data_IF_070450918978
#
_entry.id   IF_070450918978
#
_cell.length_a   1.000
_cell.length_b   1.000
_cell.length_c   1.000
_cell.angle_alpha   90.00
_cell.angle_beta   90.00
_cell.angle_gamma   90.00
#
_symmetry.space_group_name_H-M   'P 1'
#
loop_
_entity.id
_entity.type
_entity.pdbx_description
1 polymer ?
#
# COMPACT_ATOMS: atom_id res chain seq x y z
N UNK A 1 -24.32 1.62 -14.66
CA UNK A 1 -24.27 3.34 -14.35
C UNK A 1 -22.77 3.37 -13.51
N UNK A 2 -22.47 4.66 -14.19
CA UNK A 2 -20.97 5.03 -14.10
C UNK A 2 -20.98 5.28 -11.96
N UNK A 3 -19.99 4.50 -11.18
CA UNK A 3 -20.31 4.67 -9.58
C UNK A 3 -19.67 6.14 -9.39
N UNK A 4 -18.77 6.74 -10.34
CA UNK A 4 -17.90 7.83 -9.71
C UNK A 4 -18.16 8.93 -10.76
N UNK A 5 -18.84 10.18 -10.02
CA UNK A 5 -19.44 11.13 -10.39
C UNK A 5 -18.65 12.52 -10.49
N UNK A 6 -18.90 13.33 -10.90
CA UNK A 6 -17.64 14.59 -11.01
C UNK A 6 -17.40 15.50 -9.94
N UNK A 7 -17.63 14.91 -8.82
CA UNK A 7 -17.22 15.61 -7.30
C UNK A 7 -16.42 14.32 -7.14
N UNK A 8 -16.45 13.22 -7.17
CA UNK A 8 -15.66 12.35 -6.89
C UNK A 8 -14.00 12.67 -7.41
N UNK A 9 -12.81 12.34 -5.78
CA UNK A 9 -11.43 12.48 -7.04
C UNK A 9 -11.26 11.18 -7.95
N UNK A 10 -10.15 11.27 -8.28
CA UNK A 10 -9.81 10.51 -9.56
C UNK A 10 -9.46 9.08 -8.68
N UNK A 11 -9.70 7.94 -9.19
CA UNK A 11 -9.10 6.45 -8.70
C UNK A 11 -8.13 6.48 -8.20
N UNK A 12 -6.77 6.91 -8.82
CA UNK A 12 -5.40 7.08 -8.08
C UNK A 12 -4.96 8.69 -7.88
N UNK A 13 -3.82 8.96 -7.66
CA UNK A 13 -2.88 9.54 -7.91
C UNK A 13 -1.51 9.00 -8.16
N UNK A 14 -1.05 10.05 -9.19
CA UNK A 14 0.53 9.68 -9.46
C UNK A 14 1.39 11.40 -9.45
N UNK A 15 2.36 10.94 -8.35
CA UNK A 15 3.62 11.60 -8.10
C UNK A 15 4.85 11.53 -8.92
N UNK A 16 5.56 12.60 -8.83
CA UNK A 16 7.38 12.15 -9.84
C UNK A 16 7.00 11.15 -10.51
N UNK A 17 6.16 11.47 -11.69
CA UNK A 17 5.77 9.73 -12.72
C UNK A 17 7.13 10.20 -13.78
N UNK A 18 7.89 11.09 -14.27
CA UNK A 18 8.47 11.65 -14.74
C UNK A 18 10.26 11.62 -14.54
N UNK A 19 10.83 10.89 -13.44
CA UNK A 19 12.12 11.23 -12.96
C UNK A 19 13.15 10.09 -13.36
N UNK A 20 14.04 10.02 -13.03
CA UNK A 20 15.14 9.33 -13.67
C UNK A 20 15.35 7.50 -12.58
N UNK A 21 14.67 7.96 -11.39
CA UNK A 21 14.76 6.53 -10.10
C UNK A 21 14.72 5.01 -10.73
N UNK A 22 14.67 4.07 -10.79
CA UNK A 22 14.49 2.39 -10.90
C UNK A 22 13.78 2.15 -9.93
N UNK A 23 13.12 2.94 -8.79
CA UNK A 23 12.50 3.06 -7.78
C UNK A 23 10.78 3.13 -8.31
N UNK A 24 9.80 2.57 -8.03
CA UNK A 24 8.64 2.84 -7.93
C UNK A 24 7.58 2.07 -6.51
N UNK A 25 7.40 3.42 -6.32
CA UNK A 25 6.30 3.24 -4.84
C UNK A 25 4.90 3.05 -5.13
N UNK A 26 4.50 2.26 -4.60
CA UNK A 26 2.91 2.34 -4.35
C UNK A 26 2.10 1.94 -2.95
N UNK A 27 0.73 2.86 -2.75
CA UNK A 27 0.26 2.62 -1.57
C UNK A 27 -1.04 2.28 -2.17
N UNK A 28 -1.96 1.01 -1.87
CA UNK A 28 -2.95 0.40 -1.84
C UNK A 28 -3.88 1.01 -1.44
N UNK A 29 -3.70 1.41 0.24
CA UNK A 29 -4.62 1.46 0.93
C UNK A 29 -4.64 3.21 1.58
N UNK A 30 -3.60 4.06 0.35
CA UNK A 30 -3.68 5.67 0.85
C UNK A 30 -5.01 6.10 1.00
N UNK A 31 -6.06 5.75 0.08
CA UNK A 31 -6.87 7.22 0.25
C UNK A 31 -8.49 6.38 1.70
N UNK A 32 -8.43 7.67 1.95
CA UNK A 32 -10.02 7.23 2.66
C UNK A 32 -11.38 7.73 1.87
N UNK A 33 -11.25 7.97 0.49
CA UNK A 33 -12.35 8.43 -0.31
C UNK A 33 -13.43 7.41 -0.45
N UNK A 34 -14.73 7.78 -0.15
CA UNK A 34 -16.04 6.77 -0.43
C UNK A 34 -16.65 7.57 -1.82
N UNK A 35 -17.17 6.63 -2.62
CA UNK A 35 -17.71 7.63 -3.92
C UNK A 35 -18.69 8.29 -3.23
N UNK A 36 -19.44 9.64 -3.59
CA UNK A 36 -20.78 10.08 -3.24
C UNK A 36 -21.75 9.20 -3.03
N UNK A 37 -22.27 8.55 -4.37
CA UNK A 37 -23.23 7.65 -4.79
C UNK A 37 -23.39 6.26 -3.32
N UNK A 38 -22.02 6.18 -2.71
CA UNK A 38 -22.28 5.37 -1.88
C UNK A 38 -22.24 5.93 0.02
N UNK A 39 -22.14 7.20 -0.28
CA UNK A 39 -22.72 7.53 1.05
C UNK A 39 -21.19 7.34 1.48
N UNK A 40 -21.41 7.03 2.94
CA UNK A 40 -20.26 6.46 3.84
C UNK A 40 -20.50 5.16 4.36
N UNK A 41 -21.11 4.40 3.19
CA UNK A 41 -21.11 2.97 3.10
C UNK A 41 -22.40 2.96 4.40
N UNK A 42 -22.95 2.78 5.29
CA UNK A 42 -23.44 3.27 6.29
C UNK A 42 -22.74 2.85 7.44
N UNK A 43 -21.82 2.96 7.85
CA UNK A 43 -20.43 2.98 8.66
C UNK A 43 -20.10 4.83 9.11
N UNK A 44 -20.04 4.19 10.52
CA UNK A 44 -20.08 5.67 11.61
C UNK A 44 -18.92 6.41 11.08
N UNK A 45 -18.56 7.53 11.34
CA UNK A 45 -17.48 8.50 11.18
C UNK A 45 -16.39 8.19 11.64
N UNK A 46 -16.77 8.24 13.14
CA UNK A 46 -15.14 7.50 14.00
C UNK A 46 -14.72 6.27 13.00
N UNK A 47 -15.57 5.11 12.65
CA UNK A 47 -15.18 4.10 12.12
C UNK A 47 -14.14 4.16 11.06
N UNK A 48 -14.84 4.75 10.16
CA UNK A 48 -13.93 5.81 9.05
C UNK A 48 -12.90 6.69 9.02
N UNK A 49 -12.19 7.26 10.37
CA UNK A 49 -11.12 7.62 10.89
C UNK A 49 -10.13 6.52 11.23
N UNK A 50 -10.57 4.83 11.50
CA UNK A 50 -9.55 4.13 11.69
C UNK A 50 -9.22 3.45 10.68
N UNK A 51 -7.99 2.57 10.98
CA UNK A 51 -7.19 1.58 10.09
C UNK A 51 -8.30 0.24 9.55
N UNK A 52 -8.94 0.80 9.74
CA UNK A 52 -10.44 -0.59 8.71
C UNK A 52 -10.63 0.17 7.40
N UNK A 53 -10.43 1.20 7.31
CA UNK A 53 -10.83 2.71 5.97
C UNK A 53 -9.96 2.59 5.01
N UNK A 54 -8.76 2.58 5.87
CA UNK A 54 -7.52 3.36 5.05
C UNK A 54 -5.96 3.31 6.56
N UNK A 55 -4.43 2.57 5.42
CA UNK A 55 -3.60 2.98 6.61
C UNK A 55 -3.26 4.00 6.96
N UNK A 56 -3.08 4.44 8.27
CA UNK A 56 -2.97 5.75 8.91
C UNK A 56 -1.91 6.31 9.00
N UNK A 57 -1.26 7.39 8.40
CA UNK A 57 0.02 8.18 8.13
C UNK A 57 0.59 7.69 6.92
N UNK A 58 0.17 6.94 6.47
CA UNK A 58 1.03 5.98 4.88
C UNK A 58 1.52 7.27 4.20
N UNK A 59 0.29 8.01 3.85
CA UNK A 59 0.06 8.70 3.12
C UNK A 59 1.32 10.41 3.17
N UNK A 60 2.04 10.62 4.05
CA UNK A 60 3.01 11.43 4.30
C UNK A 60 4.66 10.57 4.13
N UNK A 61 4.34 8.79 4.77
CA UNK A 61 5.61 7.93 4.42
C UNK A 61 6.24 8.28 3.08
N UNK A 62 4.81 7.81 2.43
CA UNK A 62 4.95 7.73 0.80
C UNK A 62 5.53 8.62 0.38
N UNK A 63 5.35 9.88 0.62
CA UNK A 63 5.59 11.68 -0.49
C UNK A 63 6.96 11.70 0.21
N UNK A 64 7.35 11.53 1.71
CA UNK A 64 8.67 12.00 1.93
C UNK A 64 10.26 10.93 1.20
N UNK A 65 9.35 9.66 1.06
CA UNK A 65 9.93 8.15 0.49
C UNK A 65 10.24 9.29 -1.04
N UNK A 66 9.25 8.97 -2.00
CA UNK A 66 8.77 9.50 -3.15
C UNK A 66 9.88 10.51 -3.83
N UNK A 67 9.37 11.92 -2.65
CA UNK A 67 10.59 13.25 -3.10
C UNK A 67 12.26 12.95 -2.43
N UNK A 68 12.18 12.00 -1.19
CA UNK A 68 13.73 11.59 -1.80
C UNK A 68 14.72 10.44 -2.40
N UNK A 69 13.84 10.04 -3.19
CA UNK A 69 14.41 8.81 -3.77
C UNK A 69 14.40 9.67 -5.42
N UNK A 70 13.23 10.83 -5.37
CA UNK A 70 13.23 11.43 -6.60
C UNK A 70 12.53 10.37 -7.86
N UNK A 71 11.40 9.40 -6.73
CA UNK A 71 10.84 8.69 -7.40
C UNK A 71 9.52 8.18 -7.69
N UNK A 72 8.97 7.57 -8.81
CA UNK A 72 7.44 7.75 -9.08
C UNK A 72 6.70 7.23 -7.71
N UNK A 73 5.25 7.53 -7.01
CA UNK A 73 4.58 7.13 -6.23
C UNK A 73 3.05 6.99 -6.71
N UNK A 74 2.29 5.75 -6.64
CA UNK A 74 0.86 5.57 -7.29
C UNK A 74 0.26 5.49 -5.84
N UNK A 75 -0.80 6.51 -5.71
CA UNK A 75 -1.36 5.89 -4.50
C UNK A 75 -3.08 5.60 -5.03
N UNK A 76 -3.86 5.01 -4.43
CA UNK A 76 -5.30 4.65 -4.56
C UNK A 76 -5.73 5.89 -3.55
N UNK A 77 -6.45 6.41 -4.07
CA UNK A 77 -7.80 7.53 -3.59
C UNK A 77 -8.73 6.98 -2.17
N UNK A 78 -9.32 5.78 -2.68
CA UNK A 78 -10.61 5.67 -2.14
C UNK A 78 -10.01 4.42 -1.20
N UNK A 79 -11.16 4.16 0.12
CA UNK A 79 -11.03 3.52 1.14
C UNK A 79 -11.09 2.02 0.76
N UNK A 80 -10.19 1.16 1.50
CA UNK A 80 -10.33 -0.32 0.98
C UNK A 80 -11.73 -0.55 1.21
N UNK A 81 -12.22 -0.13 2.19
CA UNK A 81 -14.10 -0.33 2.26
C UNK A 81 -14.34 -0.56 1.27
N UNK A 82 -14.29 0.60 0.13
CA UNK A 82 -15.09 0.29 -1.23
C UNK A 82 -14.43 -0.59 -2.04
N UNK A 83 -13.39 -1.00 -2.47
CA UNK A 83 -12.84 -2.22 -2.60
C UNK A 83 -11.20 -2.13 -2.57
N UNK A 84 -10.72 -3.36 -1.67
CA UNK A 84 -9.45 -3.50 -1.52
C UNK A 84 -8.57 -3.48 -2.25
N UNK A 85 -7.50 -2.40 -2.92
CA UNK A 85 -6.65 -2.44 -4.20
C UNK A 85 -5.76 -3.38 -4.29
N UNK A 86 -5.48 -4.27 -2.68
CA UNK A 86 -4.50 -5.13 -2.29
C UNK A 86 -4.94 -6.58 -2.28
N UNK A 87 -6.02 -7.10 -2.68
CA UNK A 87 -7.05 -8.07 -2.70
C UNK A 87 -7.14 -8.24 -4.00
N UNK A 88 -7.23 -9.97 -4.21
CA UNK A 88 -7.52 -10.44 -5.20
C UNK A 88 -9.57 -10.12 -5.82
N UNK A 89 -9.77 -9.43 -6.83
CA UNK A 89 -11.29 -9.44 -7.00
C UNK A 89 -11.69 -10.66 -6.72
N UNK A 90 -13.13 -10.38 -6.26
CA UNK A 90 -14.08 -11.82 -5.86
C UNK A 90 -13.22 -12.64 -4.62
N UNK A 91 -12.17 -12.19 -4.21
CA UNK A 91 -11.52 -12.74 -2.95
C UNK A 91 -12.77 -12.78 -1.81
N UNK A 92 -12.08 -13.23 -0.77
CA UNK A 92 -12.65 -12.69 0.83
C UNK A 92 -11.69 -11.99 1.37
N UNK A 93 -12.69 -10.61 1.57
CA UNK A 93 -11.82 -9.04 2.04
C UNK A 93 -12.03 -8.41 0.71
N UNK A 94 -12.03 -8.46 -0.40
CA UNK A 94 -11.75 -7.45 -1.65
C UNK A 94 -13.18 -6.86 -1.44
N UNK A 95 -13.98 -6.65 -0.55
CA UNK A 95 -15.27 -5.52 -1.00
C UNK A 95 -15.77 -6.45 1.07
N UNK A 96 -14.89 -5.70 1.78
CA UNK A 96 -15.54 -6.82 3.25
C UNK A 96 -16.96 -6.01 3.87
N UNK A 97 -17.77 -6.69 3.88
CA UNK A 97 -18.71 -6.72 4.86
C UNK A 97 -18.59 -6.70 6.18
N UNK A 98 -17.99 -7.13 6.90
CA UNK A 98 -17.11 -6.23 8.23
C UNK A 98 -15.53 -6.71 7.70
N UNK A 99 -14.86 -5.33 8.91
CA UNK A 99 -13.45 -4.90 8.51
C UNK A 99 -13.37 -4.70 10.34
N UNK A 100 -12.56 -5.70 10.70
CA UNK A 100 -12.09 -5.55 12.17
C UNK A 100 -13.39 -4.95 13.42
N UNK A 101 -13.96 -6.11 13.54
CA UNK A 101 -15.53 -5.81 14.33
C UNK A 101 -15.98 -4.43 13.81
N UNK A 102 -15.87 -3.64 12.89
CA UNK A 102 -17.35 -2.69 11.60
C UNK A 102 -17.90 -3.35 10.96
N UNK A 103 -18.95 -3.42 10.79
CA UNK A 103 -19.76 -3.81 10.06
C UNK A 103 -19.92 -2.45 8.88
N UNK A 104 -19.99 -2.77 7.86
CA UNK A 104 -20.37 -2.09 6.48
C UNK A 104 -21.56 -2.47 5.91
N UNK A 105 -22.21 -1.90 6.11
CA UNK A 105 -23.59 -2.41 5.55
C UNK A 105 -24.02 -2.23 4.04
N UNK A 106 -23.26 -0.99 3.56
CA UNK A 106 -22.96 -0.70 1.95
C UNK A 106 -22.47 -2.01 1.19
N UNK A 107 -21.96 -2.74 1.77
CA UNK A 107 -21.17 -4.04 1.11
C UNK A 107 -21.95 -5.53 1.74
N UNK A 108 -23.22 -5.22 1.84
CA UNK A 108 -23.84 -6.69 2.20
C UNK A 108 -24.67 -6.53 0.93
N UNK A 109 -25.07 -7.56 0.23
CA UNK A 109 -25.97 -8.01 -0.57
C UNK A 109 -25.51 -6.98 -1.93
N UNK A 110 -24.09 -6.96 -2.30
CA UNK A 110 -23.97 -6.32 -3.62
C UNK A 110 -24.61 -7.22 -4.56
N UNK A 111 -25.02 -6.16 -5.74
CA UNK A 111 -25.55 -7.17 -7.14
C UNK A 111 -23.90 -7.30 -7.91
N UNK A 112 -24.09 -8.03 -8.71
CA UNK A 112 -23.05 -8.22 -9.88
C UNK A 112 -22.41 -6.50 -10.41
N UNK A 113 -23.23 -5.75 -10.71
CA UNK A 113 -22.90 -4.17 -11.46
C UNK A 113 -22.45 -3.70 -10.23
N UNK A 114 -22.72 -3.94 -8.97
CA UNK A 114 -22.25 -2.91 -7.80
C UNK A 114 -20.65 -3.62 -7.70
N UNK A 115 -20.41 -4.60 -7.63
CA UNK A 115 -19.40 -5.60 -7.37
C UNK A 115 -18.00 -4.91 -8.70
N UNK A 116 -18.92 -5.25 -9.69
CA UNK A 116 -18.31 -4.97 -11.37
C UNK A 116 -18.06 -3.15 -11.67
N UNK A 117 -18.65 -2.11 -11.01
CA UNK A 117 -18.42 -0.90 -10.86
C UNK A 117 -17.52 -0.34 -10.30
N UNK A 118 -16.94 -0.99 -8.92
CA UNK A 118 -15.74 -0.49 -8.16
C UNK A 118 -14.87 -1.10 -8.75
N UNK A 119 -15.27 -2.39 -9.00
CA UNK A 119 -13.92 -2.81 -10.00
C UNK A 119 -13.42 -2.23 -11.03
N UNK A 120 -14.05 -1.97 -11.98
CA UNK A 120 -13.49 -1.44 -12.90
C UNK A 120 -13.37 0.20 -13.04
N UNK A 121 -13.86 0.98 -12.40
CA UNK A 121 -14.10 2.72 -11.83
C UNK A 121 -12.62 2.77 -11.14
N UNK A 122 -11.96 1.91 -10.15
CA UNK A 122 -11.22 2.13 -8.86
C UNK A 122 -9.88 1.24 -9.08
N UNK A 123 -10.23 -0.06 -9.04
CA UNK A 123 -9.13 -0.90 -8.71
C UNK A 123 -8.78 -1.34 -10.17
N UNK A 124 -9.66 -1.70 -10.99
CA UNK A 124 -8.52 -1.48 -12.70
C UNK A 124 -7.89 -0.58 -12.84
N UNK A 125 -8.34 0.84 -12.89
CA UNK A 125 -7.66 1.80 -13.26
C UNK A 125 -6.54 2.14 -12.14
N UNK A 126 -6.72 1.91 -11.02
CA UNK A 126 -5.18 1.82 -9.83
C UNK A 126 -4.66 1.06 -10.48
N UNK A 127 -4.48 0.00 -10.83
CA UNK A 127 -3.43 -1.26 -11.36
C UNK A 127 -3.22 -1.13 -12.86
N UNK A 128 -3.99 -0.48 -13.46
CA UNK A 128 -3.59 -0.06 -14.85
C UNK A 128 -2.19 1.21 -14.91
N UNK A 129 -2.72 1.83 -13.67
CA UNK A 129 -1.56 2.80 -13.66
C UNK A 129 -0.15 2.73 -13.11
N UNK A 130 -0.41 1.12 -12.44
CA UNK A 130 0.69 0.71 -11.97
C UNK A 130 1.89 -0.09 -13.17
N UNK A 131 0.86 -0.89 -13.84
CA UNK A 131 1.43 -1.18 -15.06
C UNK A 131 2.02 -0.39 -16.40
N UNK A 132 1.00 0.60 -16.35
CA UNK A 132 1.86 1.65 -17.47
C UNK A 132 2.82 2.47 -17.10
N UNK A 133 3.26 2.33 -15.59
CA UNK A 133 4.27 3.11 -15.26
C UNK A 133 5.73 2.29 -15.00
N UNK A 134 5.72 1.34 -14.66
CA UNK A 134 5.98 -0.34 -14.84
C UNK A 134 6.73 -0.13 -16.41
N UNK A 135 5.82 0.10 -17.35
CA UNK A 135 5.81 -0.01 -19.39
C UNK A 135 6.88 1.02 -19.46
N UNK A 136 6.60 2.29 -18.84
CA UNK A 136 7.30 3.24 -18.94
C UNK A 136 8.57 3.36 -18.45
N UNK A 137 9.36 2.81 -17.34
CA UNK A 137 10.31 2.81 -16.75
C UNK A 137 11.16 1.44 -17.73
N UNK A 138 10.70 0.52 -18.04
CA UNK A 138 11.06 -0.41 -18.65
C UNK A 138 11.96 -0.27 -20.11
N UNK A 139 11.04 1.09 -20.75
CA UNK A 139 10.77 1.28 -22.43
C UNK A 139 12.23 2.23 -22.28
N UNK A 140 12.67 2.66 -20.64
CA UNK A 140 13.73 3.45 -20.72
C UNK A 140 14.53 2.52 -20.14
N UNK A 141 14.84 1.29 -20.02
CA UNK A 141 16.42 0.31 -20.26
C UNK A 141 16.05 0.06 -18.48
N UNK A 142 15.29 0.91 -17.91
CA UNK A 142 15.26 0.36 -16.27
C UNK A 142 14.67 -1.06 -15.80
N UNK A 143 15.16 -1.63 -14.36
CA UNK A 143 14.69 -1.91 -13.93
C UNK A 143 14.01 -2.03 -12.86
N UNK A 144 12.44 -1.87 -12.85
CA UNK A 144 12.28 -1.14 -12.09
C UNK A 144 12.20 -2.26 -10.50
N UNK A 145 11.88 -1.37 -9.71
CA UNK A 145 12.15 -1.83 -8.23
C UNK A 145 10.32 -1.75 -7.39
N UNK A 146 10.20 -2.24 -7.15
CA UNK A 146 8.60 -1.97 -6.71
C UNK A 146 8.62 -2.13 -5.09
N UNK A 147 8.28 -0.92 -4.47
CA UNK A 147 8.23 -0.95 -2.79
C UNK A 147 6.63 -0.66 -2.75
N UNK A 148 6.09 -1.62 -2.09
CA UNK A 148 4.74 -1.65 -1.52
C UNK A 148 4.03 -0.64 -0.16
N UNK A 149 4.17 0.07 -0.40
CA UNK A 149 3.98 0.92 1.25
C UNK A 149 2.81 1.06 2.03
N UNK A 150 2.83 0.48 3.27
CA UNK A 150 1.81 0.03 4.24
C UNK A 150 2.14 0.92 5.52
N UNK A 151 0.66 1.17 6.41
CA UNK A 151 0.98 1.06 7.87
C UNK A 151 -0.39 0.18 8.36
N UNK A 152 0.25 -0.25 9.73
CA UNK A 152 -0.55 -1.21 10.39
C UNK A 152 -1.22 -0.80 11.63
N UNK A 153 -2.34 -1.30 12.45
CA UNK A 153 -2.29 -0.89 13.94
C UNK A 153 -1.46 -1.61 15.01
N UNK A 154 -0.83 -0.76 15.89
CA UNK A 154 -0.39 -1.66 16.97
C UNK A 154 -0.98 -2.21 17.61
N UNK A 155 -2.36 -2.20 17.59
CA UNK A 155 -3.35 -3.16 18.19
C UNK A 155 -4.25 -4.43 17.08
N UNK A 156 -4.10 -5.35 17.39
CA UNK A 156 -5.48 -5.77 16.68
C UNK A 156 -6.24 -6.73 17.35
N UNK A 157 -7.76 -7.27 17.79
CA UNK A 157 -8.28 -8.23 18.71
C UNK A 157 -7.40 -8.08 19.68
N UNK A 158 -7.51 -7.27 20.25
CA UNK A 158 -6.64 -6.86 21.88
C UNK A 158 -5.13 -7.68 21.89
N UNK A 159 -4.40 -7.83 21.15
CA UNK A 159 -3.13 -7.72 20.84
C UNK A 159 -2.05 -7.52 20.35
N UNK A 160 -0.85 -6.70 21.26
CA UNK A 160 0.02 -5.96 20.62
C UNK A 160 0.86 -6.22 19.79
N UNK A 161 1.41 -5.57 19.03
CA UNK A 161 2.02 -5.79 17.65
C UNK A 161 3.32 -5.30 18.18
N UNK A 162 4.80 -5.79 18.56
CA UNK A 162 5.62 -5.22 18.96
C UNK A 162 6.35 -4.49 17.80
N UNK A 163 6.30 -5.20 16.77
CA UNK A 163 7.37 -4.69 15.54
C UNK A 163 6.90 -2.48 15.02
N UNK A 164 7.82 -2.05 14.90
CA UNK A 164 7.59 -0.82 14.65
C UNK A 164 7.54 -1.00 13.20
N UNK A 165 8.43 -1.45 12.56
CA UNK A 165 8.35 -1.79 10.54
C UNK A 165 8.32 -2.98 10.66
N UNK A 166 7.62 -3.60 9.64
CA UNK A 166 7.77 -4.39 8.89
C UNK A 166 8.11 -4.77 7.66
N UNK A 167 9.09 -6.11 6.85
CA UNK A 167 9.58 -5.77 5.51
C UNK A 167 8.73 -7.24 5.18
N UNK A 168 7.85 -7.28 4.00
CA UNK A 168 7.47 -9.01 3.53
C UNK A 168 7.77 -9.04 2.36
N UNK A 169 7.72 -10.33 2.50
CA UNK A 169 8.52 -11.20 0.93
C UNK A 169 7.61 -12.41 0.89
N UNK A 170 7.63 -12.78 -0.15
CA UNK A 170 7.03 -14.20 -0.36
C UNK A 170 8.05 -15.08 -0.50
N UNK A 171 8.58 -15.14 -1.73
CA UNK A 171 9.71 -16.40 -2.49
C UNK A 171 11.12 -15.64 -2.52
N UNK A 172 10.68 -14.38 -2.95
CA UNK A 172 12.44 -13.64 -3.17
C UNK A 172 12.75 -13.00 -2.27
N UNK A 173 13.75 -12.87 -1.38
CA UNK A 173 14.35 -12.69 -0.50
C UNK A 173 16.21 -11.44 -0.95
N UNK A 174 15.47 -11.14 -2.36
CA UNK A 174 17.35 -10.70 -2.65
C UNK A 174 16.86 -8.72 -2.42
N UNK A 175 15.80 -8.34 -1.92
CA UNK A 175 15.74 -6.87 -1.52
C UNK A 175 15.82 -7.07 -0.20
N UNK A 176 14.60 -7.85 0.77
CA UNK A 176 14.30 -8.16 1.62
C UNK A 176 15.32 -8.79 2.73
N UNK A 177 16.33 -9.66 2.73
CA UNK A 177 17.10 -9.63 3.33
C UNK A 177 18.12 -8.93 4.11
N UNK A 178 18.55 -8.26 2.67
CA UNK A 178 20.00 -7.32 3.27
C UNK A 178 18.79 -5.84 3.79
N UNK A 179 17.52 -5.55 3.52
CA UNK A 179 16.88 -4.50 4.05
C UNK A 179 16.75 -4.47 5.45
N UNK A 180 16.39 -6.27 6.13
CA UNK A 180 16.22 -6.33 7.43
C UNK A 180 17.33 -6.42 7.78
N UNK A 181 18.46 -6.83 7.25
CA UNK A 181 19.97 -7.64 7.83
C UNK A 181 20.41 -5.52 8.51
N UNK A 182 20.46 -4.77 7.33
CA UNK A 182 19.98 -3.29 7.46
C UNK A 182 19.51 -2.31 8.62
N UNK A 183 18.08 -2.50 8.72
CA UNK A 183 17.14 -2.51 10.13
C UNK A 183 18.12 -2.73 11.41
N UNK A 184 18.12 -3.90 10.89
CA UNK A 184 18.52 -4.17 12.41
C UNK A 184 19.61 -4.35 13.09
N UNK A 185 20.78 -3.27 12.80
CA UNK A 185 22.12 -2.44 13.18
C UNK A 185 21.46 -1.31 14.10
N UNK A 186 20.25 -1.59 14.18
CA UNK A 186 19.09 -0.34 14.98
C UNK A 186 18.96 -1.47 15.79
N UNK A 187 19.75 -1.31 17.18
CA UNK A 187 19.41 -2.53 18.14
C UNK A 187 18.21 -1.97 18.90
N UNK A 188 17.88 -0.70 18.91
CA UNK A 188 16.28 -0.49 19.33
C UNK A 188 15.36 -0.61 18.57
N UNK A 189 15.02 -1.23 17.52
CA UNK A 189 14.05 -1.16 16.81
C UNK A 189 13.84 -2.67 16.67
N UNK A 190 12.65 -2.91 16.73
CA UNK A 190 11.53 -4.28 16.45
C UNK A 190 11.75 -4.30 14.76
N UNK A 191 12.26 -5.10 14.31
CA UNK A 191 12.21 -5.33 12.81
C UNK A 191 11.21 -6.76 12.65
N UNK A 192 10.12 -6.29 11.87
CA UNK A 192 9.28 -8.20 11.59
C UNK A 192 9.89 -8.10 10.07
N UNK A 193 10.17 -9.54 10.36
CA UNK A 193 10.65 -10.33 8.98
C UNK A 193 9.84 -11.12 9.11
N UNK A 194 8.72 -10.45 7.75
CA UNK A 194 7.51 -11.24 7.78
C UNK A 194 6.39 -11.25 8.18
N UNK A 195 6.36 -9.93 9.22
CA UNK A 195 5.44 -9.55 10.52
C UNK A 195 5.13 -8.43 10.27
N UNK A 196 4.20 -7.87 10.57
CA UNK A 196 2.91 -8.57 11.04
C UNK A 196 1.88 -9.58 10.15
N UNK A 197 2.21 -9.62 9.27
CA UNK A 197 1.99 -10.22 8.35
C UNK A 197 2.67 -10.88 7.31
N UNK A 198 2.19 -11.81 6.60
CA UNK A 198 3.37 -12.86 5.81
C UNK A 198 3.12 -12.11 4.53
N UNK A 199 4.23 -12.21 3.33
CA UNK A 199 4.43 -11.56 1.94
C UNK A 199 3.73 -13.20 1.16
N UNK A 200 3.16 -14.15 1.87
CA UNK A 200 2.27 -15.42 1.29
C UNK A 200 1.21 -15.30 1.72
N UNK A 201 0.54 -15.11 3.12
CA UNK A 201 -0.52 -15.11 2.89
C UNK A 201 -1.36 -14.55 4.15
N UNK A 202 -2.72 -13.75 3.26
CA UNK A 202 -2.71 -13.54 2.34
C UNK A 202 -2.11 -12.92 1.29
N UNK A 203 -1.80 -13.29 0.34
CA UNK A 203 -0.72 -13.36 -1.01
C UNK A 203 -1.55 -11.66 -1.38
N UNK A 204 -0.43 -10.24 -1.11
CA UNK A 204 -0.74 -8.93 -2.06
C UNK A 204 -1.02 -8.93 -3.69
N UNK A 205 -2.30 -8.89 -3.53
CA UNK A 205 -2.83 -8.63 -5.69
C UNK A 205 -1.19 -7.26 -5.84
N UNK A 206 -0.89 -6.51 -5.59
CA UNK A 206 0.16 -5.78 -6.18
C UNK A 206 1.05 -6.65 -6.79
N UNK A 207 1.40 -7.37 -5.33
CA UNK A 207 3.03 -7.75 -5.68
C UNK A 207 3.02 -9.13 -6.81
N UNK A 208 1.86 -9.64 -6.50
CA UNK A 208 1.15 -10.72 -7.15
C UNK A 208 0.74 -10.77 -8.96
N UNK A 209 0.67 -9.50 -9.20
CA UNK A 209 0.33 -9.37 -10.44
C UNK A 209 1.44 -8.37 -11.29
N UNK A 210 1.57 -7.69 -10.23
CA UNK A 210 3.20 -6.79 -11.30
C UNK A 210 4.37 -7.38 -11.33
N UNK A 211 4.22 -7.85 -10.11
CA UNK A 211 6.39 -8.01 -9.77
C UNK A 211 6.50 -9.36 -10.02
N UNK A 212 5.68 -10.35 -9.70
CA UNK A 212 5.87 -11.91 -9.70
C UNK A 212 6.24 -12.27 -11.73
N UNK A 213 5.17 -12.28 -12.18
CA UNK A 213 5.30 -12.35 -13.44
C UNK A 213 6.43 -11.68 -14.10
N UNK A 214 6.85 -10.55 -13.56
CA UNK A 214 8.03 -9.82 -14.53
C UNK A 214 9.63 -10.02 -13.93
N UNK A 215 9.66 -10.93 -12.72
CA UNK A 215 10.48 -11.34 -11.45
C UNK A 215 11.36 -9.81 -11.21
N UNK A 216 10.51 -8.87 -10.89
CA UNK A 216 10.86 -7.40 -10.36
C UNK A 216 11.54 -7.70 -9.21
N UNK A 217 12.30 -7.06 -8.68
CA UNK A 217 12.87 -6.69 -7.26
C UNK A 217 11.91 -6.20 -6.27
N UNK A 218 11.42 -6.17 -5.60
CA UNK A 218 10.17 -5.97 -4.56
C UNK A 218 10.44 -6.21 -2.73
N UNK A 219 9.57 -5.26 -2.41
CA UNK A 219 9.00 -5.83 -0.73
C UNK A 219 7.59 -5.03 -0.83
N UNK A 220 7.24 -5.55 0.60
CA UNK A 220 5.68 -4.54 0.42
C UNK A 220 6.19 -4.11 2.12
N UNK A 221 6.17 -2.87 2.38
CA UNK A 221 6.95 -2.40 4.00
C UNK A 221 5.53 -1.87 5.06
N UNK A 222 5.60 -2.27 5.79
CA UNK A 222 4.85 -1.94 7.00
C UNK A 222 5.06 -1.42 8.19
N UNK A 223 4.79 -0.28 8.44
CA UNK A 223 5.08 1.07 9.21
C UNK A 223 3.87 1.11 10.84
N UNK A 224 4.12 0.61 11.92
CA UNK A 224 3.09 1.00 12.61
C UNK A 224 2.50 2.58 12.75
N UNK A 225 1.57 2.61 13.11
CA UNK A 225 0.58 3.38 12.85
C UNK A 225 1.05 4.85 13.93
N UNK A 226 0.79 4.25 14.94
CA UNK A 226 1.62 5.21 16.23
C UNK A 226 2.34 6.01 15.92
N UNK A 227 3.45 5.55 15.05
CA UNK A 227 4.64 6.23 14.84
C UNK A 227 4.58 6.86 13.53
N UNK A 228 3.78 6.76 12.86
CA UNK A 228 3.37 7.45 11.77
C UNK A 228 2.32 8.46 11.58
N UNK A 229 1.67 8.26 12.41
CA UNK A 229 0.40 9.18 12.32
C UNK A 229 0.08 10.70 11.94
N UNK A 230 1.54 11.09 12.72
CA UNK A 230 1.53 12.44 12.80
C UNK A 230 3.19 12.93 11.83
N UNK A 231 3.07 14.06 11.11
CA UNK A 231 3.54 14.37 9.94
C UNK A 231 5.30 14.02 9.90
N UNK A 232 5.68 14.75 11.55
CA UNK A 232 7.06 14.10 12.67
C UNK A 232 7.57 12.73 12.14
N UNK A 233 6.57 12.05 12.79
CA UNK A 233 6.76 10.73 12.68
C UNK A 233 7.16 9.96 11.64
N UNK A 234 6.14 10.25 10.65
CA UNK A 234 6.38 10.14 8.87
C UNK A 234 7.10 10.51 8.50
N UNK A 235 7.46 11.28 9.13
CA UNK A 235 9.26 11.75 8.19
C UNK A 235 10.47 10.79 8.88
N UNK A 236 10.41 11.21 9.74
CA UNK A 236 11.33 10.59 11.12
C UNK A 236 11.56 8.64 10.32
N UNK A 237 10.44 8.22 10.30
CA UNK A 237 10.72 7.13 10.03
C UNK A 237 10.43 6.51 8.18
N UNK A 238 10.06 7.18 7.40
CA UNK A 238 10.78 7.37 6.43
C UNK A 238 12.57 7.51 6.24
N UNK A 239 12.88 8.55 6.60
CA UNK A 239 14.15 8.46 7.01
C UNK A 239 15.17 7.24 7.37
N UNK A 240 14.41 6.70 8.69
CA UNK A 240 15.07 5.41 8.91
C UNK A 240 14.97 4.59 7.88
N UNK A 241 13.77 4.12 7.29
CA UNK A 241 13.48 2.98 5.82
C UNK A 241 14.56 3.43 4.81
N UNK A 242 14.40 4.64 4.29
CA UNK A 242 15.17 5.23 3.43
C UNK A 242 16.69 5.26 3.38
N UNK A 243 17.33 5.56 4.98
CA UNK A 243 19.03 5.08 5.13
C UNK A 243 19.31 3.70 4.49
N UNK A 244 18.56 2.70 4.99
CA UNK A 244 18.38 1.78 4.67
C UNK A 244 18.15 0.66 3.46
N UNK A 245 17.46 1.69 2.78
CA UNK A 245 17.11 1.05 1.30
C UNK A 245 18.13 2.13 0.37
N UNK A 246 18.74 2.90 0.99
CA UNK A 246 20.11 3.31 -0.10
C UNK A 246 21.25 3.03 0.11
N UNK A 247 21.27 2.14 1.03
CA UNK A 247 22.61 1.34 1.71
C UNK A 247 22.53 -0.05 0.78
N UNK A 248 21.18 -0.24 0.62
CA UNK A 248 21.17 -1.54 -0.12
C UNK A 248 21.26 -1.31 -1.61
N UNK A 249 20.85 -0.68 -1.82
CA UNK A 249 21.14 -0.12 -3.49
C UNK A 249 22.07 0.43 -3.54
N UNK A 250 22.84 0.85 -3.16
CA UNK A 250 24.50 1.18 -3.31
C UNK A 250 25.48 -0.35 -2.80
N UNK A 251 24.96 -1.13 -2.53
CA UNK A 251 26.18 -2.32 -2.15
C UNK A 251 25.65 -3.60 -3.40
N UNK A 252 24.27 -3.32 -3.89
CA UNK A 252 23.82 -4.32 -5.12
C UNK A 252 23.90 -3.90 -6.22
N UNK A 253 23.86 -2.75 -6.55
CA UNK A 253 23.84 -2.39 -8.04
C UNK A 253 25.51 -1.54 -8.31
N UNK A 254 26.53 -2.35 -7.84
CA UNK A 254 28.20 -1.89 -7.67
C UNK A 254 28.65 -3.18 -8.16
#
# INVERSE_FOLDING_TARGET
>A
MALLGLQDPAPFSVFNANCSSNLLFTSDHNGSAIPTKLQNLGVPLNELRRHVAYDIGIDSVAHALSARFNAPLIVANYSRLVIDCNRHPGAAGSIPSVSDNTVVPGNKNLSDDDTTSRKNEIFDAYHSSISRQISVMRNENKNPILISLHSFTPVISGQFRPWEIGILWKDDRRLSAPLIKKLREQKELNIGDNKPYSGSEPAGYTVDYHVEPLSLLSVAVEFRQDLVEFESGAVRWANIFGDALDHVLDTKIS
#
